data_IF_844392502157
#
_entry.id   IF_844392502157
#
_cell.length_a   1.000
_cell.length_b   1.000
_cell.length_c   1.000
_cell.angle_alpha   90.00
_cell.angle_beta   90.00
_cell.angle_gamma   90.00
#
_symmetry.space_group_name_H-M   'P 1'
#
loop_
_entity.id
_entity.type
_entity.pdbx_description
1 polymer ?
#
# COMPACT_ATOMS: atom_id res chain seq x y z
N UNK A 1 8.66 5.14 -1.23
CA UNK A 1 10.14 4.45 -1.53
C UNK A 1 10.41 3.58 -0.16
N UNK A 2 10.66 2.64 -0.37
CA UNK A 2 11.51 1.82 0.61
C UNK A 2 12.73 1.04 0.08
N UNK A 3 14.16 0.71 0.37
CA UNK A 3 15.01 -0.43 0.29
C UNK A 3 14.57 -1.67 0.95
N UNK A 4 15.78 -2.68 0.29
CA UNK A 4 15.84 -4.14 1.01
C UNK A 4 16.28 -4.87 2.26
N UNK A 5 17.58 -3.84 2.53
CA UNK A 5 17.88 -4.84 3.96
C UNK A 5 18.29 -3.30 5.07
N UNK A 6 18.52 -4.09 5.78
CA UNK A 6 19.01 -2.81 7.58
C UNK A 6 20.13 -1.96 6.99
N UNK A 7 20.14 -0.86 6.94
CA UNK A 7 21.08 0.34 6.74
C UNK A 7 20.97 0.64 5.05
N UNK A 8 20.24 -0.20 4.40
CA UNK A 8 20.00 0.89 2.89
C UNK A 8 18.95 1.91 3.14
N UNK A 9 18.87 2.76 2.02
CA UNK A 9 18.17 3.89 1.65
C UNK A 9 16.91 3.56 1.95
N UNK A 10 16.32 4.04 3.37
CA UNK A 10 14.90 4.40 3.97
C UNK A 10 13.55 4.94 3.58
N UNK A 11 13.86 5.33 1.65
CA UNK A 11 13.09 5.59 0.98
C UNK A 11 13.02 7.20 0.89
N UNK A 12 11.87 7.80 0.21
CA UNK A 12 11.76 8.96 0.09
C UNK A 12 10.21 8.94 -0.38
N UNK A 13 9.76 10.45 -0.68
CA UNK A 13 8.55 10.90 -1.36
C UNK A 13 8.84 11.61 -1.93
N UNK A 14 8.10 11.48 -3.76
CA UNK A 14 8.67 11.93 -4.89
C UNK A 14 7.25 12.81 -5.35
N UNK A 15 7.03 13.70 -5.92
CA UNK A 15 6.05 14.13 -7.28
C UNK A 15 6.20 13.67 -8.32
N UNK A 16 5.76 12.91 -9.15
CA UNK A 16 5.99 12.55 -10.46
C UNK A 16 4.75 12.93 -11.42
N UNK A 17 5.48 13.76 -12.24
CA UNK A 17 5.13 14.25 -13.44
C UNK A 17 5.21 13.16 -14.66
N UNK A 18 3.70 12.58 -14.90
CA UNK A 18 3.71 11.24 -15.79
C UNK A 18 3.25 12.21 -17.09
N UNK A 19 3.33 13.40 -17.53
CA UNK A 19 2.76 14.07 -19.13
C UNK A 19 4.32 14.82 -19.05
N UNK A 20 4.92 14.89 -18.30
CA UNK A 20 6.49 15.78 -18.80
C UNK A 20 7.49 14.46 -18.57
N UNK A 21 7.72 13.31 -18.06
CA UNK A 21 8.52 12.23 -17.35
C UNK A 21 9.48 13.24 -16.73
N UNK A 22 8.81 13.53 -15.39
CA UNK A 22 9.78 14.11 -14.48
C UNK A 22 9.58 13.80 -13.41
N UNK A 23 10.33 13.67 -12.58
CA UNK A 23 10.38 13.77 -10.86
C UNK A 23 11.17 14.34 -9.75
N UNK A 24 10.67 14.60 -8.90
CA UNK A 24 11.16 15.14 -7.80
C UNK A 24 10.80 14.72 -6.55
N UNK A 25 12.03 14.60 -5.91
CA UNK A 25 12.40 14.23 -4.62
C UNK A 25 12.15 15.31 -3.67
N UNK A 26 11.09 15.03 -2.86
CA UNK A 26 10.44 16.17 -2.20
C UNK A 26 10.87 15.69 -0.07
N UNK A 27 11.10 14.53 -0.53
CA UNK A 27 10.98 14.04 1.12
C UNK A 27 12.39 12.79 1.78
N UNK A 28 13.42 13.02 1.79
CA UNK A 28 14.30 12.14 1.86
C UNK A 28 14.40 11.09 2.96
N UNK A 29 14.30 10.34 3.20
CA UNK A 29 13.60 8.99 4.38
C UNK A 29 15.53 9.08 5.28
N UNK A 30 15.92 9.39 4.27
CA UNK A 30 17.66 9.20 4.80
C UNK A 30 18.40 10.30 5.43
N UNK A 31 17.87 11.45 4.94
CA UNK A 31 18.56 12.55 5.75
C UNK A 31 18.60 12.59 7.38
N UNK A 32 19.36 12.92 7.97
CA UNK A 32 20.02 12.97 9.57
C UNK A 32 18.71 13.80 10.28
N UNK A 33 17.63 14.45 9.93
CA UNK A 33 16.77 15.20 10.66
C UNK A 33 15.66 14.41 11.57
N UNK A 34 15.76 12.94 10.96
CA UNK A 34 14.30 12.28 11.28
C UNK A 34 15.37 11.42 12.62
N UNK A 35 15.08 11.68 14.10
CA UNK A 35 15.48 10.47 15.13
C UNK A 35 15.04 8.96 14.68
N UNK A 36 15.40 8.57 14.57
CA UNK A 36 15.53 6.98 14.52
C UNK A 36 15.49 6.32 16.08
N UNK A 37 15.69 6.51 17.26
CA UNK A 37 15.58 5.60 18.33
C UNK A 37 14.45 5.49 18.56
N UNK A 38 14.13 4.04 18.83
CA UNK A 38 12.84 3.32 19.52
C UNK A 38 11.90 3.18 17.90
N UNK A 39 12.29 3.03 17.03
CA UNK A 39 11.29 3.20 15.59
C UNK A 39 11.67 1.58 15.17
N UNK A 40 10.89 0.76 15.79
CA UNK A 40 11.65 -1.21 15.13
C UNK A 40 12.21 -0.99 14.18
N UNK A 41 12.95 -2.00 14.22
CA UNK A 41 13.86 -2.11 12.76
C UNK A 41 13.57 -2.19 11.39
N UNK A 42 11.66 -2.07 11.36
CA UNK A 42 11.16 -2.75 9.52
C UNK A 42 11.10 -1.42 8.91
N UNK A 43 11.86 -1.24 8.13
CA UNK A 43 11.57 -0.20 7.51
C UNK A 43 11.11 0.43 6.37
N UNK A 44 10.78 1.36 5.74
CA UNK A 44 9.95 2.32 4.51
C UNK A 44 9.04 2.66 4.69
N UNK A 45 9.00 3.81 4.09
CA UNK A 45 7.29 4.24 3.60
C UNK A 45 6.48 3.24 2.68
N UNK A 46 5.35 3.08 2.66
CA UNK A 46 4.49 2.35 2.05
C UNK A 46 3.30 3.03 1.73
N UNK A 47 2.19 3.61 2.25
CA UNK A 47 1.24 4.26 2.21
C UNK A 47 1.44 5.24 2.13
N UNK A 48 0.17 6.01 1.76
CA UNK A 48 -0.02 7.77 1.99
C UNK A 48 -1.27 7.84 1.12
N UNK A 49 -1.98 8.81 1.85
CA UNK A 49 -3.56 9.36 1.34
C UNK A 49 -3.09 10.89 1.94
N UNK A 50 -3.77 11.51 0.95
CA UNK A 50 -4.03 13.15 0.78
C UNK A 50 -5.51 13.56 1.39
N UNK A 51 -5.47 14.09 2.25
CA UNK A 51 -6.88 15.21 2.74
C UNK A 51 -6.81 16.33 3.12
N UNK A 52 -7.29 16.90 1.81
CA UNK A 52 -7.43 18.36 2.48
C UNK A 52 -6.05 18.94 1.95
N UNK A 53 -5.42 19.88 2.73
CA UNK A 53 -3.71 19.94 2.53
C UNK A 53 -2.95 19.57 3.64
N UNK A 54 -3.60 18.22 4.03
CA UNK A 54 -2.69 16.93 4.74
C UNK A 54 -2.54 15.62 4.03
N UNK A 55 -0.80 15.46 4.14
CA UNK A 55 -0.36 14.13 3.35
C UNK A 55 0.33 13.27 4.52
N UNK A 56 -1.08 12.35 4.76
CA UNK A 56 -0.78 11.25 5.38
C UNK A 56 0.17 10.49 4.94
N UNK A 57 1.40 9.36 5.79
CA UNK A 57 2.16 8.56 5.06
C UNK A 57 2.37 7.86 6.41
N UNK A 58 1.99 6.11 5.70
CA UNK A 58 2.47 5.28 6.37
C UNK A 58 3.99 4.69 6.41
N UNK A 59 4.45 4.58 7.71
CA UNK A 59 5.75 3.99 7.67
C UNK A 59 5.48 2.48 7.99
N UNK A 60 6.33 1.73 9.08
CA UNK A 60 5.90 0.25 9.57
C UNK A 60 4.98 0.58 10.70
N UNK A 61 5.83 1.45 11.80
CA UNK A 61 4.64 1.55 13.38
C UNK A 61 4.22 2.80 13.09
N UNK A 62 4.07 3.71 12.46
CA UNK A 62 3.77 5.46 12.60
C UNK A 62 3.22 5.82 11.56
N UNK A 63 2.36 6.71 11.33
CA UNK A 63 1.73 7.40 10.45
C UNK A 63 2.17 9.08 10.96
N UNK A 64 3.14 9.16 9.71
CA UNK A 64 3.31 10.69 9.53
C UNK A 64 1.98 11.55 8.47
N UNK A 65 2.43 13.31 9.13
CA UNK A 65 1.66 13.93 8.74
C UNK A 65 2.41 15.17 8.48
N UNK A 66 2.07 15.35 7.11
CA UNK A 66 2.71 16.55 6.31
C UNK A 66 1.99 17.91 5.71
N UNK A 67 2.35 19.01 5.85
CA UNK A 67 1.49 19.72 4.90
C UNK A 67 1.81 19.28 2.91
N UNK A 68 1.20 20.46 2.66
CA UNK A 68 1.43 20.94 1.24
C UNK A 68 2.69 20.73 0.46
N UNK A 69 3.75 21.54 1.29
CA UNK A 69 4.89 21.58 1.01
C UNK A 69 5.88 20.58 1.95
N UNK A 70 5.51 19.59 2.38
CA UNK A 70 6.23 18.57 3.17
C UNK A 70 7.05 19.27 4.13
N UNK A 71 6.26 20.17 5.12
CA UNK A 71 7.00 20.12 6.59
C UNK A 71 5.97 19.54 7.43
N UNK A 72 6.60 18.50 8.28
CA UNK A 72 6.35 17.92 8.85
C UNK A 72 5.31 18.70 9.89
N UNK A 73 4.22 18.00 9.90
CA UNK A 73 2.71 18.63 11.07
C UNK A 73 3.08 18.18 12.31
N UNK A 74 2.92 16.53 12.71
CA UNK A 74 2.76 16.09 13.36
C UNK A 74 2.88 14.22 13.20
N UNK A 75 2.74 13.55 14.09
CA UNK A 75 2.78 12.01 13.85
C UNK A 75 2.10 11.14 14.72
N UNK A 76 1.76 9.95 14.31
CA UNK A 76 0.62 9.42 15.44
C UNK A 76 1.04 7.60 15.35
N UNK A 77 1.02 7.31 16.33
CA UNK A 77 1.57 6.01 16.92
C UNK A 77 0.19 4.99 17.73
N UNK A 78 0.39 3.58 17.41
CA UNK A 78 -0.47 2.96 18.23
C UNK A 78 0.29 1.44 18.74
N UNK A 79 -0.05 1.18 19.49
CA UNK A 79 0.39 -0.37 20.06
C UNK A 79 0.15 -1.05 19.08
N UNK A 80 -0.87 -1.30 18.12
CA UNK A 80 -1.47 -2.01 17.21
C UNK A 80 -0.82 -1.51 15.90
N UNK A 81 -0.55 -0.53 15.41
CA UNK A 81 0.14 -0.47 14.08
C UNK A 81 1.29 -1.06 14.25
N UNK A 82 1.70 -1.65 13.37
CA UNK A 82 2.67 -3.02 13.14
C UNK A 82 3.05 -3.32 11.56
N UNK A 83 4.14 -2.83 10.82
CA UNK A 83 4.23 -3.26 9.56
C UNK A 83 3.11 -2.41 8.60
N UNK A 84 2.48 -0.99 8.72
CA UNK A 84 1.65 -0.88 8.12
C UNK A 84 1.69 -0.93 6.63
N UNK A 85 1.13 -1.30 5.45
CA UNK A 85 1.35 -1.30 4.31
C UNK A 85 0.38 -0.23 3.38
N UNK A 86 -0.92 -0.09 3.77
CA UNK A 86 -1.52 0.62 2.82
C UNK A 86 -3.02 1.53 3.76
N UNK A 87 -3.60 2.90 2.92
CA UNK A 87 -4.03 3.59 3.68
C UNK A 87 -5.64 3.59 2.82
N UNK A 88 -6.69 3.74 3.38
CA UNK A 88 -7.66 4.61 2.63
C UNK A 88 -8.88 5.13 3.53
N UNK A 89 -9.33 6.33 3.05
CA UNK A 89 -9.76 7.47 3.37
C UNK A 89 -11.10 6.88 2.46
N UNK A 90 -11.98 7.14 3.89
CA UNK A 90 -13.41 6.76 3.53
C UNK A 90 -14.06 8.29 4.81
N UNK A 91 -15.06 9.01 4.49
CA UNK A 91 -16.38 9.61 4.90
C UNK A 91 -15.71 10.20 6.56
N UNK A 92 -14.61 11.21 6.14
CA UNK A 92 -13.64 11.32 7.00
C UNK A 92 -12.91 10.55 8.09
N UNK A 93 -12.56 9.37 7.56
CA UNK A 93 -12.23 8.52 8.63
C UNK A 93 -11.07 7.74 8.13
N UNK A 94 -9.81 7.48 8.36
CA UNK A 94 -8.44 6.65 7.81
C UNK A 94 -8.57 5.31 8.34
N UNK A 95 -8.73 4.80 6.99
CA UNK A 95 -8.47 3.10 7.43
C UNK A 95 -6.97 2.87 7.32
N UNK A 96 -6.03 1.96 8.04
CA UNK A 96 -4.75 1.91 7.92
C UNK A 96 -4.51 0.10 8.26
N UNK A 97 -3.92 -0.80 7.39
CA UNK A 97 -3.75 -2.15 7.52
C UNK A 97 -2.36 -1.91 8.85
N UNK A 98 -2.65 -3.02 9.32
CA UNK A 98 -1.25 -3.58 10.31
C UNK A 98 -1.03 -5.11 10.32
N UNK A 99 -0.23 -5.09 9.14
CA UNK A 99 0.41 -7.02 8.94
C UNK A 99 0.58 -7.46 10.26
N UNK A 100 1.33 -6.91 10.84
CA UNK A 100 2.12 -7.51 11.93
C UNK A 100 0.90 -8.08 12.99
N UNK A 101 -0.29 -7.60 12.86
CA UNK A 101 -1.29 -7.69 14.03
C UNK A 101 -2.53 -8.04 12.77
N UNK A 102 -2.14 -9.06 11.66
CA UNK A 102 -3.74 -9.11 10.64
C UNK A 102 -4.79 -8.54 11.40
N UNK A 103 -4.87 -7.38 10.85
CA UNK A 103 -6.13 -6.46 11.88
C UNK A 103 -6.04 -4.69 10.81
N UNK A 104 -7.03 -4.09 10.68
CA UNK A 104 -7.18 -3.07 10.85
C UNK A 104 -7.44 -1.94 12.08
N UNK A 105 -6.60 -0.50 11.85
CA UNK A 105 -6.81 0.31 12.50
C UNK A 105 -7.66 1.45 11.19
N UNK A 106 -8.44 2.36 12.46
CA UNK A 106 -8.75 3.49 12.10
C UNK A 106 -8.96 4.64 12.82
N UNK A 107 -8.24 5.67 12.05
CA UNK A 107 -8.46 6.90 13.00
C UNK A 107 -9.69 7.40 12.41
N UNK A 108 -10.69 8.49 13.10
CA UNK A 108 -10.90 9.41 12.58
C UNK A 108 -10.34 10.75 12.41
N UNK A 109 -10.42 11.63 11.42
CA UNK A 109 -10.05 12.49 11.15
C UNK A 109 -9.86 13.79 11.90
N UNK A 110 -11.72 13.82 12.63
CA UNK A 110 -11.86 15.16 13.07
C UNK A 110 -11.23 15.11 14.79
N UNK A 111 -11.25 14.16 14.96
CA UNK A 111 -10.52 13.95 16.80
C UNK A 111 -9.68 13.53 16.94
N UNK A 112 -8.98 13.03 15.54
CA UNK A 112 -6.95 12.79 15.49
C UNK A 112 -6.66 11.47 16.08
N UNK A 113 -7.97 10.60 16.50
CA UNK A 113 -7.93 9.11 17.06
C UNK A 113 -8.05 7.81 16.11
N UNK A 114 -7.31 7.00 16.88
CA UNK A 114 -7.96 5.55 16.98
C UNK A 114 -9.01 5.57 17.50
N UNK A 115 -9.86 5.00 16.62
CA UNK A 115 -11.48 5.09 17.75
C UNK A 115 -11.74 3.36 17.16
N UNK A 116 -10.89 2.71 16.34
CA UNK A 116 -11.52 1.44 16.16
C UNK A 116 -10.44 0.64 15.45
N UNK A 117 -10.22 -1.07 16.54
CA UNK A 117 -9.44 -1.93 15.77
C UNK A 117 -10.47 -2.89 15.08
N UNK A 118 -9.94 -3.48 14.34
CA UNK A 118 -10.49 -4.97 13.59
C UNK A 118 -9.84 -5.87 13.52
N UNK A 119 -9.26 -7.04 14.60
CA UNK A 119 -8.81 -8.13 14.68
C UNK A 119 -9.52 -9.10 13.97
N UNK A 120 -9.20 -9.46 12.71
CA UNK A 120 -9.31 -10.43 11.51
C UNK A 120 -8.70 -11.87 11.67
N UNK A 121 -9.53 -13.23 12.19
CA UNK A 121 -8.88 -14.27 11.73
C UNK A 121 -9.35 -15.01 10.82
N UNK A 122 -8.96 -16.15 10.38
CA UNK A 122 -9.62 -17.10 8.92
C UNK A 122 -9.51 -18.54 9.42
N UNK A 123 -10.09 -19.09 9.75
CA UNK A 123 -10.76 -20.62 10.20
C UNK A 123 -10.95 -21.75 9.09
N UNK A 124 -9.94 -21.88 8.50
CA UNK A 124 -10.42 -23.04 7.54
C UNK A 124 -11.47 -22.46 5.78
N UNK A 125 -11.30 -20.84 6.09
CA UNK A 125 -11.78 -20.33 5.31
C UNK A 125 -12.99 -19.48 5.41
N UNK A 126 -13.32 -19.37 6.68
CA UNK A 126 -14.22 -18.89 7.45
C UNK A 126 -13.86 -17.68 7.84
N UNK A 127 -14.10 -16.23 7.39
CA UNK A 127 -13.14 -15.04 8.03
C UNK A 127 -14.64 -14.37 9.16
N UNK A 128 -13.58 -14.12 10.40
CA UNK A 128 -14.18 -13.79 11.63
C UNK A 128 -13.47 -12.59 11.73
N UNK A 129 -13.95 -11.17 12.18
CA UNK A 129 -13.94 -10.00 12.98
C UNK A 129 -14.03 -9.75 14.11
N UNK A 130 -13.19 -9.22 14.90
CA UNK A 130 -13.46 -8.24 16.40
C UNK A 130 -13.05 -7.61 16.22
N UNK A 131 -13.92 -6.39 16.30
CA UNK A 131 -13.80 -5.16 17.18
C UNK A 131 -13.20 -5.01 18.45
N UNK A 132 -12.13 -4.13 18.56
CA UNK A 132 -11.25 -3.64 19.73
C UNK A 132 -11.24 -1.86 20.04
N UNK A 133 -10.50 -1.84 21.15
CA UNK A 133 -10.85 -0.12 21.23
C UNK A 133 -9.12 -0.23 20.94
N UNK A 134 -8.40 0.64 19.52
CA UNK A 134 -7.07 0.42 19.80
C UNK A 134 -6.06 1.35 20.95
N UNK A 135 -6.96 1.99 21.52
CA UNK A 135 -6.53 3.26 22.88
C UNK A 135 -5.76 2.46 23.95
N UNK A 136 -6.57 1.09 23.81
CA UNK A 136 -5.91 0.20 25.45
C UNK A 136 -5.58 -0.94 24.96
N UNK A 137 -4.16 -0.85 25.41
CA UNK A 137 -3.23 -2.32 24.94
C UNK A 137 -3.96 -3.61 25.77
N UNK A 138 -3.23 -4.37 25.00
CA UNK A 138 -3.75 -5.99 25.03
C UNK A 138 -4.63 -6.58 24.84
N UNK A 139 -5.60 -6.12 23.93
CA UNK A 139 -6.52 -6.15 23.52
C UNK A 139 -6.78 -7.07 22.19
N UNK A 140 -5.36 -7.31 21.33
CA UNK A 140 -5.11 -7.65 20.62
C UNK A 140 -4.03 -8.27 20.28
N UNK A 141 -3.66 -10.21 19.78
CA UNK A 141 -2.31 -10.19 19.75
C UNK A 141 -1.62 -10.00 18.38
N UNK A 142 -0.70 -10.48 18.17
CA UNK A 142 0.23 -9.97 17.16
C UNK A 142 0.06 -11.18 16.22
N UNK A 143 0.30 -10.91 15.08
CA UNK A 143 -0.29 -12.03 13.99
C UNK A 143 0.12 -11.46 12.78
N UNK A 144 0.54 -12.52 11.95
CA UNK A 144 1.28 -12.38 10.49
C UNK A 144 0.87 -13.66 9.60
N UNK A 145 0.08 -14.60 9.70
CA UNK A 145 -0.71 -15.36 9.14
C UNK A 145 -1.19 -15.05 7.69
N UNK A 146 -1.94 -14.13 7.97
CA UNK A 146 -2.87 -13.51 6.69
C UNK A 146 -1.67 -12.42 5.93
N UNK A 147 -1.15 -11.91 6.49
CA UNK A 147 -0.29 -10.36 5.70
C UNK A 147 -0.86 -9.52 4.91
N UNK A 148 -2.31 -9.06 6.09
CA UNK A 148 -3.09 -8.11 5.49
C UNK A 148 -2.16 -7.29 5.08
N UNK A 149 -1.75 -6.89 3.58
CA UNK A 149 -1.27 -6.06 3.21
C UNK A 149 -1.62 -4.66 2.38
N UNK A 150 -3.34 -5.31 2.36
CA UNK A 150 -4.55 -3.69 1.40
C UNK A 150 -5.65 -3.58 2.37
N UNK A 151 -6.02 -2.33 2.27
CA UNK A 151 -7.47 -1.61 2.38
C UNK A 151 -8.07 -1.12 1.55
N UNK A 152 -9.09 -1.06 1.33
CA UNK A 152 -9.52 -0.31 0.02
C UNK A 152 -11.13 0.45 1.47
N UNK A 153 -11.48 1.72 1.29
CA UNK A 153 -12.76 1.73 1.88
C UNK A 153 -14.07 2.62 1.40
N UNK A 154 -14.72 2.56 0.94
CA UNK A 154 -16.16 3.16 0.22
C UNK A 154 -17.79 3.16 1.01
N UNK A 155 -18.33 3.37 0.46
CA UNK A 155 -19.96 3.32 1.27
C UNK A 155 -20.63 2.04 0.84
N UNK A 156 -20.07 0.92 0.58
CA UNK A 156 -20.14 -0.21 0.45
C UNK A 156 -19.86 -1.12 1.86
N UNK A 157 -18.67 -0.88 2.44
CA UNK A 157 -17.78 -0.99 3.15
C UNK A 157 -15.98 -1.21 3.51
N UNK A 158 -15.82 -2.04 4.01
CA UNK A 158 -14.22 -1.93 4.62
C UNK A 158 -14.04 -2.99 3.61
N UNK A 159 -13.04 -3.27 2.44
CA UNK A 159 -12.38 -4.41 1.79
C UNK A 159 -11.13 -4.44 2.15
N UNK A 160 -10.70 -5.93 2.72
CA UNK A 160 -9.22 -5.75 2.38
C UNK A 160 -9.25 -7.16 2.17
N UNK A 161 -7.34 -7.19 1.90
CA UNK A 161 -6.82 -8.72 1.39
C UNK A 161 -5.17 -8.50 1.80
N UNK A 162 -4.48 -9.68 1.81
CA UNK A 162 -3.51 -9.66 2.53
C UNK A 162 -2.62 -10.88 1.42
N UNK A 163 -1.35 -10.97 1.43
CA UNK A 163 -0.79 -11.91 0.64
C UNK A 163 -1.01 -13.55 0.55
N UNK A 164 -1.36 -13.83 2.01
CA UNK A 164 -2.14 -15.18 2.04
C UNK A 164 -3.26 -14.88 2.45
N UNK A 165 -4.08 -14.22 2.05
CA UNK A 165 -5.56 -14.37 1.96
C UNK A 165 -5.71 -14.57 0.69
N UNK A 166 -6.48 -15.22 -0.12
CA UNK A 166 -7.24 -16.12 -1.50
C UNK A 166 -8.06 -15.16 -1.74
N UNK A 167 -8.46 -14.30 -1.45
CA UNK A 167 -9.81 -13.12 -1.89
C UNK A 167 -10.16 -12.00 -1.59
N UNK A 168 -10.67 -10.95 -2.05
CA UNK A 168 -11.11 -10.04 -1.18
C UNK A 168 -12.18 -9.70 -0.66
N UNK A 169 -11.88 -9.61 0.95
CA UNK A 169 -13.03 -9.28 1.99
C UNK A 169 -13.55 -8.24 1.91
N UNK A 170 -14.77 -8.67 2.39
CA UNK A 170 -15.48 -7.03 2.88
C UNK A 170 -16.17 -7.16 4.15
N UNK A 171 -15.68 -5.68 4.87
CA UNK A 171 -16.28 -6.18 6.13
C UNK A 171 -17.38 -4.70 6.36
N UNK A 172 -18.66 -5.21 6.28
CA UNK A 172 -19.79 -4.53 6.68
C UNK A 172 -20.42 -4.14 7.95
N UNK A 173 -21.47 -3.45 8.47
CA UNK A 173 -21.53 -3.62 10.06
C UNK A 173 -22.43 -4.68 10.22
N UNK A 174 -22.69 -5.49 9.58
CA UNK A 174 -23.31 -6.85 9.94
C UNK A 174 -22.74 -8.37 9.84
N UNK A 175 -21.56 -8.17 8.32
CA UNK A 175 -21.36 -8.85 8.01
C UNK A 175 -19.85 -9.16 7.92
N UNK A 176 -18.76 -10.29 7.64
CA UNK A 176 -17.61 -10.38 7.13
C UNK A 176 -18.01 -11.27 6.03
N UNK A 177 -17.16 -11.68 4.50
CA UNK A 177 -17.12 -12.60 3.77
C UNK A 177 -16.43 -12.20 2.45
N UNK A 178 -15.69 -13.20 1.86
CA UNK A 178 -15.40 -12.77 0.81
C UNK A 178 -16.39 -12.77 -0.30
N UNK A 179 -15.45 -11.50 -1.49
CA UNK A 179 -16.78 -10.84 -2.66
C UNK A 179 -15.91 -11.05 -3.90
N UNK A 180 -15.01 -11.86 -3.71
CA UNK A 180 -13.47 -12.03 -4.98
C UNK A 180 -12.63 -12.75 -4.73
N UNK A 181 -11.90 -14.05 -5.82
CA UNK A 181 -11.03 -14.59 -5.44
C UNK A 181 -9.84 -14.09 -5.99
N UNK A 182 -8.95 -14.07 -5.35
CA UNK A 182 -7.44 -13.53 -5.13
C UNK A 182 -6.07 -14.17 -5.56
N UNK A 183 -5.37 -14.06 -6.20
CA UNK A 183 -4.11 -15.26 -5.97
C UNK A 183 -3.24 -14.66 -4.96
N UNK A 184 -2.56 -15.41 -4.67
CA UNK A 184 -1.27 -15.30 -3.65
C UNK A 184 -0.13 -14.37 -4.16
N UNK A 185 0.05 -13.07 -3.24
CA UNK A 185 0.73 -12.52 -3.97
C UNK A 185 0.17 -11.24 -4.20
N UNK A 186 -1.45 -11.38 -3.89
CA UNK A 186 -2.03 -9.83 -4.27
C UNK A 186 -1.63 -8.44 -3.39
N UNK A 187 -1.15 -7.46 -3.75
CA UNK A 187 -1.28 -5.84 -3.11
C UNK A 187 -2.14 -5.14 -3.77
N UNK A 188 -2.84 -4.16 -3.19
CA UNK A 188 -3.65 -2.78 -3.49
C UNK A 188 -5.35 -3.37 -3.77
N UNK A 189 -5.45 -4.21 -3.73
CA UNK A 189 -6.62 -5.10 -4.37
C UNK A 189 -7.93 -4.21 -3.53
N UNK A 190 -8.65 -3.93 -4.88
CA UNK A 190 -10.41 -3.26 -4.52
C UNK A 190 -11.36 -3.60 -5.11
N UNK A 191 -12.37 -3.17 -4.64
CA UNK A 191 -13.55 -3.57 -6.09
C UNK A 191 -13.25 -2.06 -6.95
N UNK A 192 -13.44 -2.85 -8.33
CA UNK A 192 -13.75 -1.58 -9.54
C UNK A 192 -14.44 -1.96 -10.47
N UNK A 193 -15.33 -0.82 -10.87
CA UNK A 193 -15.92 -1.37 -12.16
C UNK A 193 -16.60 -2.64 -11.71
N UNK A 194 -17.61 -3.35 -11.24
CA UNK A 194 -18.13 -4.62 -11.11
C UNK A 194 -16.87 -5.38 -11.30
N UNK A 195 -15.75 -5.76 -10.94
CA UNK A 195 -15.19 -6.72 -10.82
C UNK A 195 -13.80 -6.26 -9.72
N UNK A 196 -12.51 -6.36 -9.54
CA UNK A 196 -11.51 -6.35 -8.61
C UNK A 196 -10.19 -5.82 -8.60
N UNK A 197 -10.10 -4.71 -9.00
CA UNK A 197 -8.41 -4.16 -9.28
C UNK A 197 -7.21 -4.64 -7.99
N UNK A 198 -6.14 -5.02 -9.01
CA UNK A 198 -5.01 -5.40 -7.59
C UNK A 198 -3.90 -5.58 -8.59
N UNK A 199 -2.75 -5.94 -7.80
CA UNK A 199 -1.39 -5.74 -8.24
C UNK A 199 -0.91 -7.18 -8.17
N UNK A 200 -1.07 -8.66 -9.02
CA UNK A 200 -0.72 -9.31 -8.84
C UNK A 200 1.10 -9.75 -8.78
N UNK A 201 1.07 -9.28 -7.74
CA UNK A 201 3.15 -8.88 -7.49
C UNK A 201 3.48 -10.96 -7.75
N UNK A 202 2.84 -11.45 -7.60
CA UNK A 202 3.44 -13.13 -7.77
C UNK A 202 3.59 -13.27 -9.63
N UNK A 203 2.80 -12.87 -10.06
CA UNK A 203 2.60 -12.82 -11.55
C UNK A 203 2.93 -11.73 -12.35
N UNK A 204 3.63 -10.59 -11.76
CA UNK A 204 4.31 -9.04 -12.32
C UNK A 204 3.43 -9.01 -13.11
N UNK A 205 2.05 -8.40 -12.56
CA UNK A 205 0.99 -7.92 -13.25
C UNK A 205 -0.07 -6.81 -12.86
N UNK A 206 -0.20 -5.70 -13.35
CA UNK A 206 -1.48 -5.10 -12.98
C UNK A 206 -2.95 -5.88 -13.41
N UNK A 207 -3.80 -6.21 -12.56
CA UNK A 207 -5.05 -7.01 -12.91
C UNK A 207 -6.52 -6.48 -12.56
N UNK A 208 -7.14 -6.25 -13.63
CA UNK A 208 -8.15 -6.10 -13.20
C UNK A 208 -9.34 -7.59 -14.03
N UNK A 209 -10.12 -7.86 -12.80
CA UNK A 209 -11.10 -9.24 -12.93
C UNK A 209 -12.14 -9.12 -12.75
N UNK A 210 -13.45 -9.11 -13.78
CA UNK A 210 -14.63 -9.01 -13.94
C UNK A 210 -15.48 -9.61 -13.85
N UNK A 211 -16.73 -10.04 -14.24
CA UNK A 211 -17.48 -11.04 -14.89
C UNK A 211 -16.96 -11.60 -16.42
N UNK A 212 -16.85 -12.96 -16.28
CA UNK A 212 -16.44 -12.80 -17.68
C UNK A 212 -15.32 -12.69 -18.80
N UNK A 213 -14.32 -11.58 -17.69
CA UNK A 213 -13.44 -11.14 -18.42
C UNK A 213 -12.36 -10.60 -17.79
N UNK A 214 -11.04 -10.91 -17.90
CA UNK A 214 -9.66 -10.52 -17.05
C UNK A 214 -9.16 -9.80 -18.02
N UNK A 215 -7.81 -8.85 -17.30
CA UNK A 215 -7.17 -8.06 -17.78
C UNK A 215 -6.41 -8.22 -17.12
N UNK A 216 -4.84 -8.65 -17.69
CA UNK A 216 -3.59 -9.19 -17.18
C UNK A 216 -2.62 -7.76 -17.99
N UNK A 217 -2.23 -6.69 -17.33
CA UNK A 217 -1.29 -5.48 -17.69
C UNK A 217 0.05 -6.18 -17.17
N UNK A 218 1.66 -6.02 -18.04
CA UNK A 218 2.10 -7.00 -17.62
C UNK A 218 2.86 -5.34 -16.81
N UNK A 219 3.74 -5.71 -16.06
CA UNK A 219 4.47 -4.87 -14.92
C UNK A 219 5.43 -4.66 -16.13
N UNK A 220 5.97 -2.97 -16.23
CA UNK A 220 6.94 -2.83 -16.98
C UNK A 220 8.61 -3.63 -16.47
N UNK A 221 9.36 -3.89 -17.65
CA UNK A 221 11.01 -5.12 -17.12
C UNK A 221 11.87 -3.82 -17.86
N UNK A 222 13.13 -4.05 -16.87
CA UNK A 222 14.55 -3.46 -17.94
C UNK A 222 15.50 -4.47 -17.88
N UNK A 223 16.60 -4.18 -18.82
CA UNK A 223 17.99 -4.96 -19.43
C UNK A 223 18.42 -5.45 -17.89
N UNK A 224 18.55 -6.77 -17.78
CA UNK A 224 18.81 -6.95 -16.52
C UNK A 224 20.54 -6.59 -16.06
N UNK A 225 21.34 -6.08 -17.16
CA UNK A 225 22.33 -5.34 -17.55
C UNK A 225 22.72 -3.98 -17.34
N UNK A 226 21.34 -3.45 -16.77
CA UNK A 226 21.40 -1.95 -16.36
C UNK A 226 21.01 -2.22 -14.85
N UNK A 227 20.50 -2.87 -14.38
CA UNK A 227 19.84 -3.06 -13.18
C UNK A 227 21.08 -2.74 -12.06
N UNK A 228 20.83 -2.19 -10.84
CA UNK A 228 21.90 -2.29 -10.28
C UNK A 228 21.00 -3.07 -8.46
N UNK A 229 21.92 -3.54 -8.17
CA UNK A 229 22.22 -4.17 -6.76
C UNK A 229 20.91 -5.23 -7.01
N UNK A 230 21.24 -6.45 -8.09
CA UNK A 230 20.83 -6.85 -8.42
C UNK A 230 21.20 -8.78 -7.36
N UNK A 231 23.08 -8.21 -6.63
CA UNK A 231 23.08 -9.22 -5.69
C UNK A 231 22.68 -9.47 -4.46
N UNK A 232 21.70 -8.51 -3.80
CA UNK A 232 21.15 -8.05 -3.23
C UNK A 232 20.56 -9.02 -2.47
N UNK A 233 19.50 -10.27 -2.66
CA UNK A 233 18.63 -10.99 -2.59
C UNK A 233 18.69 -12.23 -2.74
N UNK A 234 19.05 -12.90 -1.50
CA UNK A 234 18.72 -14.39 -0.75
C UNK A 234 17.34 -14.92 -0.66
N UNK A 235 16.47 -13.32 -0.73
CA UNK A 235 14.85 -13.63 -0.19
C UNK A 235 13.61 -13.55 -1.38
N UNK A 236 14.26 -13.37 -2.42
CA UNK A 236 13.01 -13.51 -3.28
C UNK A 236 11.57 -11.81 -3.73
N UNK A 237 12.42 -11.12 -2.76
CA UNK A 237 11.69 -9.94 -2.83
C UNK A 237 12.60 -8.83 -3.25
N UNK A 238 13.75 -8.01 -3.28
CA UNK A 238 14.29 -7.40 -4.01
C UNK A 238 14.73 -7.72 -5.13
N UNK A 239 13.75 -8.49 -6.23
CA UNK A 239 14.06 -8.16 -8.00
C UNK A 239 13.15 -7.11 -8.62
N UNK A 240 13.05 -7.09 -10.07
CA UNK A 240 12.63 -5.86 -10.73
C UNK A 240 11.27 -6.79 -11.30
N UNK A 241 10.09 -6.29 -11.59
CA UNK A 241 8.85 -6.41 -11.79
C UNK A 241 7.82 -6.14 -10.45
N UNK A 242 7.97 -6.69 -9.17
CA UNK A 242 7.55 -6.18 -8.51
C UNK A 242 6.61 -5.38 -8.17
N UNK A 243 5.25 -5.49 -8.69
CA UNK A 243 4.52 -4.48 -8.50
C UNK A 243 4.20 -4.11 -7.49
N UNK A 244 3.67 -3.11 -6.97
CA UNK A 244 2.72 -2.25 -5.65
C UNK A 244 2.42 -1.32 -5.63
N UNK A 245 1.89 -0.71 -4.78
CA UNK A 245 1.20 0.56 -5.48
C UNK A 245 0.31 0.93 -5.82
N UNK A 246 -0.95 1.58 -6.00
CA UNK A 246 -2.01 1.36 -6.98
C UNK A 246 -2.96 2.72 -6.82
N UNK A 247 -3.12 3.68 -7.54
CA UNK A 247 -3.94 4.72 -7.79
C UNK A 247 -4.45 4.87 -9.26
N UNK A 248 -6.04 5.01 -8.88
CA UNK A 248 -7.06 4.79 -9.48
C UNK A 248 -7.20 6.32 -10.19
N UNK A 249 -6.96 6.70 -11.38
CA UNK A 249 -6.80 8.31 -11.84
C UNK A 249 -7.90 8.46 -12.46
N UNK A 250 -8.85 7.29 -13.19
CA UNK A 250 -9.75 7.39 -13.78
C UNK A 250 -10.70 5.89 -13.92
N UNK A 251 -11.90 6.15 -14.79
CA UNK A 251 -12.68 5.09 -15.34
C UNK A 251 -11.62 3.97 -15.72
N UNK A 252 -10.56 4.40 -16.57
CA UNK A 252 -9.56 2.93 -17.04
C UNK A 252 -8.25 3.22 -16.89
N UNK A 253 -7.96 4.40 -16.31
CA UNK A 253 -6.51 4.72 -15.97
C UNK A 253 -6.25 4.81 -15.13
N UNK A 254 -5.09 3.58 -14.51
CA UNK A 254 -4.87 3.44 -13.23
C UNK A 254 -3.22 3.48 -13.09
N UNK A 255 -2.67 4.71 -12.03
CA UNK A 255 -0.98 4.40 -11.76
C UNK A 255 -1.05 3.21 -10.86
N UNK A 256 -0.12 1.99 -11.61
CA UNK A 256 0.66 1.48 -10.16
C UNK A 256 2.46 1.46 -10.25
N UNK A 257 2.94 1.01 -9.32
CA UNK A 257 4.12 1.04 -8.46
C UNK A 257 5.03 0.23 -9.20
N UNK A 258 6.34 -0.23 -9.29
CA UNK A 258 6.58 -1.36 -9.27
C UNK A 258 8.20 -1.25 -8.76
N UNK A 259 9.17 -2.22 -8.71
CA UNK A 259 10.83 -2.36 -8.61
C UNK A 259 11.63 -2.44 -9.77
N UNK A 260 12.78 -2.02 -10.63
CA UNK A 260 12.75 -0.74 -9.92
C UNK A 260 12.31 0.00 -9.90
N UNK A 261 12.55 1.13 -9.01
CA UNK A 261 11.75 2.46 -8.55
C UNK A 261 11.08 3.34 -10.15
N UNK A 262 9.91 2.21 -10.47
CA UNK A 262 9.20 2.70 -11.32
C UNK A 262 7.37 3.05 -11.34
N UNK A 263 7.30 4.50 -11.72
CA UNK A 263 5.26 4.76 -11.51
C UNK A 263 5.30 4.35 -13.46
N UNK A 264 4.00 3.69 -13.37
CA UNK A 264 3.45 3.31 -14.73
C UNK A 264 1.86 3.84 -14.94
N UNK A 265 1.25 4.29 -15.79
CA UNK A 265 0.28 4.17 -16.30
C UNK A 265 -0.42 2.81 -16.76
N UNK A 266 -1.10 2.33 -16.48
CA UNK A 266 -2.36 1.21 -17.44
C UNK A 266 -3.28 2.06 -17.57
N UNK A 267 -3.95 1.48 -19.18
CA UNK A 267 -5.28 1.53 -19.50
C UNK A 267 -5.70 0.29 -19.72
N UNK A 268 -7.00 0.33 -18.61
CA UNK A 268 -7.81 -1.01 -18.89
C UNK A 268 -8.71 -0.79 -20.49
N UNK A 269 -8.75 0.42 -20.84
CA UNK A 269 -9.40 0.16 -22.14
C UNK A 269 -8.71 -0.16 -23.21
N UNK A 270 -7.25 0.16 -23.51
CA UNK A 270 -6.58 -0.65 -24.49
C UNK A 270 -5.76 -1.65 -24.03
N UNK A 271 -5.83 -2.08 -22.64
CA UNK A 271 -5.31 -3.20 -22.09
C UNK A 271 -3.81 -3.03 -22.00
N UNK A 272 -3.03 -2.04 -21.93
CA UNK A 272 -1.80 -1.57 -21.70
C UNK A 272 -1.19 -0.76 -21.18
N UNK A 273 0.11 -0.64 -20.79
CA UNK A 273 0.96 -0.14 -20.47
C UNK A 273 0.79 1.15 -21.37
N UNK A 274 0.54 2.16 -21.17
CA UNK A 274 0.56 3.42 -22.15
C UNK A 274 1.61 4.37 -21.85
N UNK A 275 2.36 4.62 -20.47
CA UNK A 275 3.37 5.37 -20.14
C UNK A 275 4.00 4.63 -18.60
N UNK A 276 5.17 4.59 -18.85
CA UNK A 276 6.11 4.56 -17.55
C UNK A 276 7.34 5.62 -17.52
N UNK A 277 7.16 6.00 -16.00
CA UNK A 277 8.54 6.95 -15.17
C UNK A 277 9.62 6.30 -14.68
N UNK A 278 10.57 5.86 -14.66
CA UNK A 278 11.68 5.13 -14.26
C UNK A 278 12.29 6.86 -13.10
N UNK A 279 12.44 6.35 -11.89
CA UNK A 279 13.22 6.95 -11.21
C UNK A 279 14.84 6.20 -10.30
N UNK A 280 14.37 5.07 -10.20
CA UNK A 280 16.11 4.34 -10.18
C UNK A 280 15.87 2.77 -10.95
N UNK A 281 17.06 2.25 -11.19
CA UNK A 281 17.36 1.02 -11.37
C UNK A 281 17.75 0.27 -10.29
N UNK A 282 18.00 0.54 -8.80
CA UNK A 282 17.94 0.05 -7.84
C UNK A 282 17.16 -0.87 -7.78
N UNK A 283 17.19 -2.31 -7.88
CA UNK A 283 16.04 -3.13 -7.81
C UNK A 283 15.61 -3.41 -5.78
N UNK A 284 16.22 -2.90 -5.12
CA UNK A 284 15.99 -2.85 -3.63
C UNK A 284 14.50 -1.94 -3.72
N UNK A 285 14.66 -1.01 -4.65
CA UNK A 285 13.71 -0.04 -4.14
C UNK A 285 12.32 -0.25 -5.05
N UNK A 286 10.96 0.24 -4.60
CA UNK A 286 10.05 0.57 -5.13
C UNK A 286 8.88 1.26 -4.62
N UNK A 287 8.09 1.57 -5.65
CA UNK A 287 7.39 2.47 -5.44
C UNK A 287 5.74 1.87 -4.84
N UNK A 288 5.97 2.16 -3.05
CA UNK A 288 4.78 1.58 -2.83
C UNK A 288 3.62 1.86 -2.24
N UNK A 289 3.63 3.31 -2.59
CA UNK A 289 2.21 3.81 -1.85
C UNK A 289 1.75 5.13 -3.57
N UNK A 290 1.05 5.07 -3.79
CA UNK A 290 0.64 6.16 -4.87
C UNK A 290 -0.29 6.85 -4.82
N UNK A 291 -0.64 8.40 -4.48
CA UNK A 291 -1.44 8.90 -4.50
C UNK A 291 -2.19 10.33 -5.06
N UNK A 292 -3.25 10.42 -5.72
CA UNK A 292 -3.26 12.18 -7.03
C UNK A 292 -3.24 12.74 -6.30
N UNK A 293 -1.70 14.11 -6.65
CA UNK A 293 -1.67 15.07 -6.29
C UNK A 293 -2.40 16.33 -6.51
N UNK A 294 -3.35 17.13 -5.40
CA UNK A 294 -4.32 17.60 -5.94
C UNK A 294 -3.88 18.98 -6.78
N UNK A 295 -4.32 19.28 -7.87
CA UNK A 295 -4.20 20.75 -8.41
C UNK A 295 -4.24 21.92 -8.33
#
# INVERSE_FOLDING_TARGET
>A
MRGSQQGDSHGGLYLVDMERGASQQVLDWNASGISWDGRGADRGLRGIAIVGQEVFIAAADELFVYDTRFRPLTSYRNPYLGHCHELSVHQGKLYLTSTGFDALLRMDLATRQFDLGLKISNDAGVYNVRAFDPRQPGLAAASNAMHINSVHADSAGVFFSGRNVPALVQITRNAIGAVAGLPRGTHNARPFRGGVLFNDTDSDALVWAGPGKRMTIPVPRYDPATLTHTDADQTKVARQAFGRGLCVLSDTLIAAGSSPTTVSLHDLGAGACIASHNISLDVRNAAHGLAVWPS
#
